data_IF_244110627555
#
_entry.id   IF_244110627555
#
_cell.length_a   1.000
_cell.length_b   1.000
_cell.length_c   1.000
_cell.angle_alpha   90.00
_cell.angle_beta   90.00
_cell.angle_gamma   90.00
#
_symmetry.space_group_name_H-M   'P 1'
#
loop_
_entity.id
_entity.type
_entity.pdbx_description
1 polymer ?
#
# COMPACT_ATOMS: atom_id res chain seq x y z
N UNK A 1 33.73 2.97 59.89
CA UNK A 1 32.53 2.06 60.42
C UNK A 1 31.95 1.10 59.20
N UNK A 2 32.24 -0.12 58.93
CA UNK A 2 32.22 -1.25 59.80
C UNK A 2 30.92 -2.09 59.66
N UNK A 3 30.85 -3.24 59.99
CA UNK A 3 29.74 -3.99 59.47
C UNK A 3 29.12 -4.40 58.36
N UNK A 4 28.84 -4.90 57.45
CA UNK A 4 29.41 -6.29 57.00
C UNK A 4 28.31 -7.28 58.27
N UNK A 5 26.95 -7.92 56.86
CA UNK A 5 26.77 -9.68 57.34
C UNK A 5 26.92 -9.90 56.12
N UNK A 6 27.44 -11.20 56.16
CA UNK A 6 27.50 -12.02 54.95
C UNK A 6 26.93 -14.00 55.32
N UNK A 7 26.83 -14.54 53.79
CA UNK A 7 26.66 -16.14 53.74
C UNK A 7 25.05 -15.94 54.07
N UNK A 8 24.23 -16.82 53.75
CA UNK A 8 24.85 -18.73 53.71
C UNK A 8 24.82 -18.77 52.13
N UNK A 9 25.04 -20.00 51.63
CA UNK A 9 25.01 -20.75 50.33
C UNK A 9 25.03 -22.31 50.69
N UNK A 10 24.90 -23.21 49.80
CA UNK A 10 24.76 -24.70 50.06
C UNK A 10 24.34 -25.01 48.80
N UNK A 11 24.75 -26.23 48.49
CA UNK A 11 24.45 -26.66 46.79
C UNK A 11 24.05 -27.88 46.73
N UNK A 12 23.08 -28.34 45.50
CA UNK A 12 23.39 -30.46 45.44
C UNK A 12 23.04 -29.94 44.41
N UNK A 13 24.08 -31.16 43.56
CA UNK A 13 24.04 -31.26 41.90
C UNK A 13 24.63 -32.42 42.10
N UNK A 14 23.54 -33.58 40.99
CA UNK A 14 23.86 -35.07 41.59
C UNK A 14 23.20 -35.24 40.16
N UNK A 15 22.76 -36.40 39.42
CA UNK A 15 22.56 -36.23 38.15
C UNK A 15 21.62 -37.33 37.48
N UNK A 16 20.78 -37.17 36.21
CA UNK A 16 20.74 -37.46 34.78
C UNK A 16 20.42 -39.34 34.92
N UNK A 17 19.22 -39.51 34.05
CA UNK A 17 18.99 -40.43 33.29
C UNK A 17 18.82 -40.10 31.97
N UNK A 18 19.80 -40.34 30.80
CA UNK A 18 19.36 -40.00 29.15
C UNK A 18 19.09 -41.23 28.84
N UNK A 19 18.22 -40.88 27.47
CA UNK A 19 17.18 -42.31 26.81
C UNK A 19 16.13 -42.14 26.39
N UNK A 20 16.23 -41.44 25.17
CA UNK A 20 15.17 -41.41 23.70
C UNK A 20 15.84 -41.75 22.62
N UNK A 21 15.45 -42.26 22.06
CA UNK A 21 16.28 -42.06 20.59
C UNK A 21 14.97 -41.19 19.58
N UNK A 22 15.46 -40.65 18.93
CA UNK A 22 14.44 -39.70 17.97
C UNK A 22 15.12 -40.79 16.21
N UNK A 23 14.14 -41.42 15.78
CA UNK A 23 14.39 -42.11 14.45
C UNK A 23 14.83 -41.36 13.49
N UNK A 24 15.61 -41.16 12.62
CA UNK A 24 16.05 -40.58 11.38
C UNK A 24 14.91 -41.19 10.56
N UNK A 25 13.96 -40.66 9.64
CA UNK A 25 12.98 -41.00 8.84
C UNK A 25 13.61 -40.17 7.40
N UNK A 26 14.07 -41.48 7.49
CA UNK A 26 14.49 -42.09 5.83
C UNK A 26 13.15 -42.18 4.54
N UNK A 27 12.87 -41.32 3.68
CA UNK A 27 11.78 -42.09 2.57
C UNK A 27 12.46 -42.38 1.75
N UNK A 28 11.88 -43.80 1.66
CA UNK A 28 12.53 -44.71 0.78
C UNK A 28 11.84 -44.51 -0.86
N UNK A 29 12.53 -44.35 -1.88
CA UNK A 29 12.36 -44.64 -3.29
C UNK A 29 12.18 -46.19 -4.03
N UNK A 30 10.91 -45.80 -4.26
CA UNK A 30 10.11 -47.48 -4.71
C UNK A 30 10.44 -47.28 -6.50
N UNK A 31 10.79 -47.33 -7.21
CA UNK A 31 11.12 -47.74 -8.23
C UNK A 31 10.34 -49.07 -8.89
N UNK A 32 9.09 -49.62 -8.66
CA UNK A 32 8.67 -50.72 -9.72
C UNK A 32 7.30 -50.37 -10.40
N UNK A 33 7.19 -49.61 -11.35
CA UNK A 33 7.48 -51.23 -12.56
C UNK A 33 5.80 -51.94 -13.41
N UNK A 34 5.62 -50.36 -14.21
CA UNK A 34 4.86 -51.48 -16.00
C UNK A 34 4.53 -52.74 -15.49
N UNK A 35 2.87 -52.56 -16.11
CA UNK A 35 1.95 -53.89 -17.10
C UNK A 35 1.48 -52.66 -18.05
N UNK A 36 1.59 -53.50 -19.35
CA UNK A 36 1.21 -53.17 -20.61
C UNK A 36 -0.09 -53.67 -20.95
N UNK A 37 -1.20 -52.65 -21.74
CA UNK A 37 -1.87 -52.88 -22.63
C UNK A 37 -2.79 -51.58 -23.00
N UNK A 38 -3.27 -51.26 -24.33
CA UNK A 38 -2.72 -52.01 -25.89
C UNK A 38 -3.64 -52.10 -26.67
N UNK A 39 -4.04 -51.67 -27.76
CA UNK A 39 -4.41 -51.71 -28.74
C UNK A 39 -4.73 -50.54 -29.63
N UNK A 40 -4.02 -51.14 -30.75
CA UNK A 40 -4.08 -50.12 -32.44
C UNK A 40 -5.24 -49.11 -32.73
N UNK A 41 -4.64 -47.86 -32.86
CA UNK A 41 -4.08 -47.46 -34.64
C UNK A 41 -5.38 -47.63 -35.73
N UNK A 42 -5.62 -46.16 -36.41
CA UNK A 42 -6.06 -46.07 -37.21
C UNK A 42 -5.49 -44.78 -38.47
N UNK A 43 -5.53 -45.18 -39.72
CA UNK A 43 -4.79 -44.25 -40.68
C UNK A 43 -5.71 -43.39 -41.51
N UNK A 44 -5.96 -42.10 -41.41
CA UNK A 44 -6.48 -41.48 -42.76
C UNK A 44 -5.56 -40.11 -43.27
N UNK A 45 -5.16 -40.67 -44.32
CA UNK A 45 -4.21 -39.60 -45.74
C UNK A 45 -5.37 -38.55 -46.22
N UNK A 46 -5.15 -37.70 -46.10
CA UNK A 46 -4.97 -36.67 -47.64
C UNK A 46 -3.67 -35.77 -47.83
N UNK A 47 -4.12 -35.42 -49.06
CA UNK A 47 -2.79 -34.36 -49.83
C UNK A 47 -3.44 -33.01 -50.50
N UNK A 48 -2.83 -31.62 -50.68
CA UNK A 48 -2.81 -30.85 -51.08
C UNK A 48 -3.62 -30.66 -52.83
N UNK A 49 -3.54 -29.54 -53.22
CA UNK A 49 -2.34 -28.03 -53.20
C UNK A 49 -3.50 -27.43 -52.87
N UNK A 50 -3.41 -25.98 -53.71
CA UNK A 50 -2.47 -25.22 -54.25
C UNK A 50 -2.48 -23.57 -54.15
N UNK A 51 -1.47 -23.23 -54.65
CA UNK A 51 -1.31 -21.34 -55.53
C UNK A 51 -2.07 -20.35 -54.64
N UNK A 52 -1.20 -18.89 -54.57
CA UNK A 52 -0.79 -18.56 -55.77
C UNK A 52 -0.23 -17.20 -55.44
N UNK A 53 1.19 -16.65 -55.47
CA UNK A 53 1.94 -15.41 -55.48
C UNK A 53 1.95 -14.34 -54.47
N UNK A 54 3.02 -14.23 -53.52
CA UNK A 54 2.96 -12.75 -53.48
C UNK A 54 4.48 -12.67 -54.13
N UNK A 55 4.94 -11.23 -54.98
CA UNK A 55 6.15 -11.30 -55.24
C UNK A 55 6.49 -9.65 -55.91
N UNK A 56 8.15 -9.67 -55.54
CA UNK A 56 8.84 -8.06 -56.03
C UNK A 56 8.39 -7.64 -54.18
N UNK A 57 9.81 -6.64 -54.00
CA UNK A 57 11.45 -6.73 -54.95
C UNK A 57 11.92 -6.32 -53.91
N UNK A 58 13.62 -6.73 -53.63
CA UNK A 58 14.74 -6.21 -54.45
C UNK A 58 15.31 -4.48 -53.59
N UNK A 59 16.58 -4.42 -53.20
CA UNK A 59 17.76 -5.16 -52.80
C UNK A 59 18.77 -4.54 -51.88
N UNK A 60 19.30 -5.17 -50.85
CA UNK A 60 20.66 -5.37 -50.95
C UNK A 60 22.19 -3.78 -51.67
N UNK A 61 22.99 -3.70 -50.84
CA UNK A 61 23.68 -3.98 -50.07
C UNK A 61 24.79 -3.19 -49.51
N UNK A 62 25.60 -3.50 -48.34
CA UNK A 62 26.79 -3.50 -47.84
C UNK A 62 27.93 -2.38 -48.62
N UNK A 63 28.60 -2.22 -47.54
CA UNK A 63 30.17 -1.02 -48.01
C UNK A 63 30.85 -1.03 -46.94
N UNK A 64 32.33 -0.83 -46.80
CA UNK A 64 33.20 -1.26 -45.60
C UNK A 64 33.54 0.11 -45.28
N UNK A 65 34.08 0.51 -43.98
CA UNK A 65 35.22 0.89 -43.34
C UNK A 65 35.63 2.20 -44.02
N UNK A 66 36.32 3.03 -43.02
CA UNK A 66 37.10 4.37 -43.00
C UNK A 66 38.01 5.03 -41.65
N UNK A 67 39.17 5.20 -41.89
CA UNK A 67 39.73 5.91 -40.51
C UNK A 67 39.94 7.41 -40.87
N UNK A 68 40.25 8.35 -39.91
CA UNK A 68 40.62 9.38 -39.92
C UNK A 68 40.93 10.09 -38.68
N UNK A 69 41.46 10.90 -37.98
CA UNK A 69 41.86 11.98 -36.50
C UNK A 69 42.02 13.00 -37.66
N UNK A 70 42.09 14.00 -36.53
CA UNK A 70 43.00 14.72 -36.72
C UNK A 70 43.32 15.47 -35.20
N UNK A 71 44.16 15.63 -34.47
CA UNK A 71 45.06 16.04 -33.37
C UNK A 71 45.03 17.42 -32.58
N UNK A 72 45.17 17.40 -31.40
CA UNK A 72 45.48 18.80 -30.68
C UNK A 72 45.82 19.90 -31.33
N UNK A 73 45.68 21.24 -30.57
CA UNK A 73 46.87 21.81 -30.57
C UNK A 73 46.48 22.84 -29.32
N UNK A 74 47.53 23.06 -28.28
CA UNK A 74 47.62 23.88 -26.83
C UNK A 74 47.80 25.40 -27.06
N UNK A 75 46.66 26.18 -26.19
CA UNK A 75 47.34 27.39 -26.37
C UNK A 75 46.61 27.76 -24.54
N UNK A 76 47.80 28.81 -23.74
CA UNK A 76 47.12 28.85 -22.64
C UNK A 76 46.60 30.25 -22.55
N UNK A 77 45.92 30.53 -20.68
CA UNK A 77 44.88 31.23 -20.93
C UNK A 77 46.00 32.98 -20.76
N UNK A 78 45.20 33.87 -20.83
CA UNK A 78 45.46 35.52 -20.28
C UNK A 78 43.91 35.99 -19.96
N UNK A 79 43.67 36.96 -19.45
CA UNK A 79 43.18 37.57 -18.64
C UNK A 79 41.87 38.03 -19.04
N UNK A 80 40.49 37.97 -18.06
CA UNK A 80 39.62 39.25 -18.07
C UNK A 80 39.82 40.15 -17.92
N UNK A 81 39.20 41.07 -18.75
CA UNK A 81 39.05 42.54 -18.93
C UNK A 81 37.51 43.17 -18.01
N UNK A 82 37.75 44.23 -16.86
CA UNK A 82 36.15 44.35 -16.68
C UNK A 82 35.87 45.78 -17.70
N UNK A 83 34.75 45.41 -17.77
CA UNK A 83 33.63 46.16 -18.02
C UNK A 83 31.93 46.44 -17.86
N UNK A 84 31.20 46.44 -17.18
CA UNK A 84 30.11 46.89 -16.93
C UNK A 84 29.39 47.50 -18.29
N UNK A 85 28.18 47.18 -18.64
CA UNK A 85 27.11 47.87 -19.52
C UNK A 85 26.25 48.85 -18.80
N UNK A 86 25.88 49.91 -19.11
CA UNK A 86 25.00 50.86 -18.47
C UNK A 86 23.67 50.48 -18.24
N UNK A 87 22.67 50.96 -16.88
CA UNK A 87 21.61 51.04 -16.47
C UNK A 87 20.98 51.85 -17.32
N UNK A 88 20.10 51.37 -18.87
CA UNK A 88 19.09 52.58 -19.13
C UNK A 88 17.84 52.34 -18.91
N UNK A 89 17.49 53.40 -18.05
CA UNK A 89 15.93 53.32 -18.16
C UNK A 89 14.77 53.05 -19.07
N UNK A 90 13.71 52.75 -19.19
CA UNK A 90 12.56 52.89 -19.60
C UNK A 90 10.99 52.98 -18.81
N UNK A 91 10.55 53.32 -19.33
CA UNK A 91 9.49 53.99 -18.76
C UNK A 91 7.88 53.03 -18.75
N UNK A 92 7.37 53.23 -17.72
CA UNK A 92 5.52 52.98 -17.68
C UNK A 92 5.07 51.92 -17.83
N UNK A 93 4.55 50.88 -17.41
CA UNK A 93 4.10 49.50 -17.51
C UNK A 93 2.45 49.76 -17.89
N UNK A 94 2.18 48.98 -18.75
CA UNK A 94 0.73 48.82 -19.76
C UNK A 94 -0.01 48.20 -18.96
N UNK A 95 -1.28 48.95 -18.39
CA UNK A 95 -1.89 48.27 -17.58
C UNK A 95 -2.71 47.27 -18.30
N UNK A 96 -2.79 46.10 -18.35
CA UNK A 96 -3.66 44.62 -18.11
C UNK A 96 -4.91 44.64 -16.74
N UNK A 97 -5.52 45.49 -17.30
CA UNK A 97 -6.59 44.97 -16.51
C UNK A 97 -6.99 43.33 -15.98
N UNK A 98 -7.08 42.61 -15.56
CA UNK A 98 -6.97 41.30 -15.14
C UNK A 98 -8.75 41.55 -14.19
N UNK A 99 -9.48 40.46 -14.79
CA UNK A 99 -10.31 40.48 -13.56
C UNK A 99 -10.32 39.77 -12.66
N UNK A 100 -9.97 41.05 -11.41
CA UNK A 100 -10.07 40.37 -9.80
C UNK A 100 -10.84 39.84 -9.79
N UNK A 101 -11.74 38.72 -9.80
CA UNK A 101 -12.20 38.03 -8.53
C UNK A 101 -11.49 37.94 -7.31
N UNK A 102 -12.55 38.95 -6.48
CA UNK A 102 -12.14 39.02 -4.70
C UNK A 102 -12.00 37.42 -4.33
N UNK A 103 -10.89 37.19 -3.64
CA UNK A 103 -10.95 35.82 -2.65
C UNK A 103 -11.69 36.44 -1.97
N UNK A 104 -12.89 35.13 -1.39
CA UNK A 104 -13.64 35.37 -0.28
C UNK A 104 -13.03 34.87 0.89
N UNK A 105 -12.47 36.31 1.88
CA UNK A 105 -12.32 36.00 2.98
C UNK A 105 -13.52 35.54 3.83
N UNK A 106 -14.55 35.36 3.63
CA UNK A 106 -16.08 34.33 4.11
C UNK A 106 -15.62 33.18 4.26
N UNK A 107 -15.12 32.61 4.83
CA UNK A 107 -15.42 31.24 5.10
C UNK A 107 -16.70 30.72 4.28
N UNK A 108 -16.76 29.45 3.68
CA UNK A 108 -17.88 28.92 3.04
C UNK A 108 -18.90 28.69 4.59
N UNK A 109 -20.14 29.44 4.70
CA UNK A 109 -21.32 29.14 5.32
C UNK A 109 -21.22 27.59 5.13
N UNK A 110 -20.97 26.83 6.02
CA UNK A 110 -21.24 25.26 6.52
C UNK A 110 -22.88 25.35 5.98
N UNK A 111 -23.28 24.57 5.08
CA UNK A 111 -24.94 24.10 5.17
C UNK A 111 -24.87 22.68 6.38
N UNK A 112 -26.06 23.13 7.00
CA UNK A 112 -26.27 22.34 7.97
C UNK A 112 -26.36 20.65 7.43
N UNK A 113 -25.92 19.65 7.96
CA UNK A 113 -25.07 18.14 7.35
C UNK A 113 -26.42 18.25 6.66
N UNK A 114 -26.67 17.57 5.41
CA UNK A 114 -27.19 16.89 4.88
C UNK A 114 -27.02 15.14 5.77
N UNK A 115 -28.50 14.51 6.31
CA UNK A 115 -28.26 13.17 6.67
C UNK A 115 -27.72 12.35 5.73
N UNK A 116 -26.49 12.18 6.46
CA UNK A 116 -25.62 11.22 6.02
C UNK A 116 -25.82 9.59 5.61
N UNK A 117 -26.07 9.14 4.43
CA UNK A 117 -26.64 7.85 4.11
C UNK A 117 -25.87 6.50 4.86
N UNK A 118 -25.13 6.94 5.89
CA UNK A 118 -24.38 5.82 6.65
C UNK A 118 -25.25 4.50 7.52
N UNK A 119 -25.00 3.72 7.16
CA UNK A 119 -25.93 3.21 8.29
C UNK A 119 -25.48 3.07 9.44
N UNK A 120 -25.74 2.90 10.47
CA UNK A 120 -25.24 2.98 12.00
C UNK A 120 -24.84 1.57 12.31
N UNK A 121 -23.61 1.52 12.61
CA UNK A 121 -23.09 0.32 12.78
C UNK A 121 -22.07 0.29 11.40
N UNK A 122 -21.83 0.81 10.88
CA UNK A 122 -21.12 0.74 9.88
C UNK A 122 -19.60 0.19 10.40
N UNK A 123 -18.62 -0.14 9.58
CA UNK A 123 -17.24 -0.57 9.30
C UNK A 123 -16.18 0.43 8.91
N UNK A 124 -15.43 1.51 9.56
CA UNK A 124 -14.74 2.27 8.53
C UNK A 124 -12.93 1.47 8.58
N UNK A 125 -12.70 0.95 7.29
CA UNK A 125 -11.10 0.48 7.21
C UNK A 125 -10.35 1.01 6.83
N UNK A 126 -10.37 2.43 6.99
CA UNK A 126 -8.95 3.10 7.12
C UNK A 126 -9.06 4.05 7.75
N UNK A 127 -8.17 4.60 9.00
CA UNK A 127 -8.31 5.80 9.17
C UNK A 127 -6.59 5.39 10.06
N UNK A 128 -5.62 6.52 10.51
CA UNK A 128 -4.71 7.40 10.87
C UNK A 128 -4.57 7.85 12.64
N UNK A 129 -4.17 6.92 13.30
CA UNK A 129 -3.98 7.71 14.29
C UNK A 129 -2.24 7.68 14.42
N UNK A 130 -1.78 8.83 14.52
CA UNK A 130 -0.81 9.95 14.42
C UNK A 130 0.12 9.41 15.32
N UNK A 131 1.70 9.19 15.12
CA UNK A 131 2.96 9.23 16.80
C UNK A 131 3.67 10.62 16.60
N UNK A 132 2.84 11.31 17.31
CA UNK A 132 3.51 12.62 17.44
C UNK A 132 5.10 12.93 17.28
N UNK A 133 5.99 12.41 18.25
CA UNK A 133 6.89 12.03 18.32
C UNK A 133 7.55 10.59 19.03
N UNK A 134 9.36 10.45 18.77
CA UNK A 134 9.85 9.27 18.80
C UNK A 134 9.40 8.78 20.63
N UNK A 135 9.10 10.35 21.45
CA UNK A 135 8.98 9.82 22.57
C UNK A 135 7.71 8.80 23.57
N UNK A 136 6.92 9.07 22.36
CA UNK A 136 5.98 7.97 22.76
C UNK A 136 6.16 6.40 22.18
N UNK A 137 6.96 6.67 21.49
CA UNK A 137 7.56 5.14 21.46
C UNK A 137 8.51 4.27 21.81
N UNK A 138 9.68 5.25 22.47
CA UNK A 138 10.53 4.78 23.83
C UNK A 138 10.10 4.09 24.86
N UNK A 139 9.04 4.12 25.44
CA UNK A 139 8.58 3.14 26.40
C UNK A 139 8.25 1.82 25.78
N UNK A 140 7.99 1.58 24.55
CA UNK A 140 7.77 0.36 23.78
C UNK A 140 9.07 -0.20 22.69
N UNK A 141 10.35 0.35 23.17
CA UNK A 141 11.46 0.17 22.45
C UNK A 141 12.22 -1.06 23.70
N UNK A 142 13.24 -2.28 23.28
CA UNK A 142 14.12 -2.62 24.05
C UNK A 142 15.19 -1.34 24.19
N UNK A 143 15.83 -1.86 25.47
CA UNK A 143 16.89 -0.90 25.81
C UNK A 143 17.46 -0.24 25.10
N UNK A 144 18.23 -1.27 24.65
CA UNK A 144 19.39 -1.19 23.49
C UNK A 144 19.06 -0.26 22.06
N UNK A 145 17.65 0.09 21.65
CA UNK A 145 16.96 0.76 20.91
C UNK A 145 16.47 2.16 21.40
N UNK A 146 15.75 2.50 22.72
CA UNK A 146 15.84 3.55 23.24
C UNK A 146 16.77 3.78 23.27
N UNK A 147 17.81 3.33 23.98
CA UNK A 147 19.20 3.80 23.76
C UNK A 147 19.59 4.68 22.76
N UNK A 148 19.79 3.82 21.77
CA UNK A 148 19.95 4.07 20.15
C UNK A 148 19.09 5.46 19.63
N UNK A 149 18.05 5.56 19.68
CA UNK A 149 17.39 6.37 19.21
C UNK A 149 18.32 7.76 20.41
N UNK A 150 18.10 7.80 20.90
CA UNK A 150 18.77 9.14 22.14
C UNK A 150 20.18 9.10 21.30
N UNK A 151 20.52 8.07 21.85
CA UNK A 151 22.32 8.64 21.37
C UNK A 151 22.69 9.28 20.13
N UNK A 152 22.08 8.60 19.19
CA UNK A 152 22.27 8.60 17.63
C UNK A 152 21.09 10.29 17.17
N UNK A 153 20.38 10.39 18.20
CA UNK A 153 19.53 11.61 17.57
C UNK A 153 18.33 11.16 16.26
N UNK A 154 17.75 10.25 16.71
CA UNK A 154 16.96 9.69 15.70
C UNK A 154 15.25 10.67 15.75
N UNK A 155 15.25 11.14 14.77
CA UNK A 155 14.32 12.07 14.42
C UNK A 155 12.99 11.23 14.46
N UNK A 156 11.77 11.65 14.36
CA UNK A 156 10.12 10.80 14.18
C UNK A 156 10.74 10.68 12.16
N UNK A 157 10.44 9.52 11.79
CA UNK A 157 10.35 8.63 10.91
C UNK A 157 9.36 8.96 10.04
N UNK A 158 8.67 10.35 9.78
CA UNK A 158 7.99 10.79 9.23
C UNK A 158 7.67 11.05 7.88
N UNK A 159 7.26 10.50 6.97
CA UNK A 159 7.41 10.40 4.74
C UNK A 159 7.03 11.72 5.16
N UNK A 160 7.21 11.66 3.35
CA UNK A 160 7.04 13.29 2.33
C UNK A 160 5.90 13.12 1.94
N UNK A 161 4.60 12.07 2.23
CA UNK A 161 4.02 11.54 1.37
C UNK A 161 2.75 12.55 2.48
N UNK A 162 2.91 12.97 3.53
CA UNK A 162 1.75 13.14 4.50
C UNK A 162 2.31 14.34 4.85
N UNK A 163 2.77 16.06 4.49
CA UNK A 163 3.49 16.77 4.86
C UNK A 163 2.63 17.28 5.65
N UNK A 164 3.03 17.67 7.26
CA UNK A 164 2.08 17.82 8.16
C UNK A 164 0.81 19.23 7.75
N UNK A 165 1.82 20.26 6.94
CA UNK A 165 0.87 21.23 6.53
C UNK A 165 0.28 21.70 5.29
N UNK A 166 0.05 20.35 4.65
CA UNK A 166 -0.25 20.33 3.47
C UNK A 166 -1.82 20.11 3.17
N UNK A 167 -2.94 20.38 2.97
CA UNK A 167 -4.32 20.26 3.00
C UNK A 167 -4.72 19.14 2.81
N UNK A 168 -4.25 18.31 1.97
CA UNK A 168 -4.81 17.22 2.00
C UNK A 168 -4.71 16.41 3.18
N UNK A 169 -3.41 16.41 4.33
CA UNK A 169 -3.13 15.89 4.87
C UNK A 169 -3.90 16.02 6.72
N UNK A 170 -4.72 16.92 6.45
CA UNK A 170 -5.66 17.43 7.68
C UNK A 170 -6.77 18.29 6.95
N UNK A 171 -7.98 17.46 7.25
CA UNK A 171 -9.03 18.39 6.87
C UNK A 171 -9.26 19.56 8.18
N UNK A 172 -9.53 20.94 7.78
CA UNK A 172 -9.52 21.91 8.21
C UNK A 172 -10.53 21.86 9.48
N UNK A 173 -11.80 21.17 9.77
CA UNK A 173 -12.34 21.06 10.87
C UNK A 173 -11.60 20.13 12.11
N UNK A 174 -11.02 18.79 11.62
CA UNK A 174 -10.70 17.67 12.02
C UNK A 174 -9.11 18.36 12.72
N UNK A 175 -8.57 19.08 12.34
CA UNK A 175 -6.90 19.96 12.68
C UNK A 175 -7.55 20.52 13.99
N UNK A 176 -6.50 20.05 15.08
CA UNK A 176 -6.03 20.56 15.64
C UNK A 176 -4.89 21.74 15.99
N UNK A 177 -4.73 22.92 16.47
CA UNK A 177 -3.95 24.02 16.00
C UNK A 177 -2.41 23.46 16.74
N UNK A 178 -1.20 23.66 16.58
CA UNK A 178 -0.71 23.31 17.15
C UNK A 178 0.08 21.84 17.01
N UNK A 179 -1.27 21.18 17.49
CA UNK A 179 -0.94 19.48 16.99
C UNK A 179 -0.85 18.90 16.06
N UNK A 180 -0.04 17.58 15.41
CA UNK A 180 0.22 16.99 14.72
C UNK A 180 -0.84 16.45 14.16
N UNK A 181 -1.58 15.87 12.60
CA UNK A 181 -2.79 15.39 12.77
C UNK A 181 -2.99 14.06 13.13
N UNK A 182 -4.08 13.63 13.12
CA UNK A 182 -4.46 12.43 13.91
C UNK A 182 -4.04 11.68 14.75
N UNK A 183 -3.48 12.46 15.86
CA UNK A 183 -2.74 12.33 17.52
C UNK A 183 -3.54 12.28 18.35
N UNK A 184 -5.14 12.79 18.43
CA UNK A 184 -5.82 13.02 19.72
C UNK A 184 -6.95 11.89 19.36
N UNK A 185 -6.61 10.62 19.82
CA UNK A 185 -8.02 10.06 20.29
C UNK A 185 -9.46 10.36 20.64
N UNK A 186 -9.23 11.59 21.35
CA UNK A 186 -10.89 12.05 21.49
C UNK A 186 -11.12 12.96 20.23
N UNK A 187 -10.77 13.49 19.43
CA UNK A 187 -10.90 13.78 18.07
C UNK A 187 -11.58 12.71 16.92
N UNK A 188 -10.67 12.02 17.20
CA UNK A 188 -10.72 10.40 16.12
C UNK A 188 -12.19 10.33 17.04
N UNK A 189 -12.54 9.69 17.91
CA UNK A 189 -14.06 9.51 18.71
C UNK A 189 -14.69 10.09 18.03
N UNK A 190 -14.88 11.70 18.20
CA UNK A 190 -16.04 12.66 17.93
C UNK A 190 -16.10 12.59 16.15
N UNK A 191 -15.08 13.10 16.10
CA UNK A 191 -15.26 13.22 14.32
C UNK A 191 -14.86 12.14 13.37
N UNK A 192 -14.64 11.15 13.55
CA UNK A 192 -14.94 9.70 12.98
C UNK A 192 -15.74 8.24 13.54
N UNK A 193 -15.52 8.54 14.96
CA UNK A 193 -16.25 7.17 15.11
C UNK A 193 -17.63 7.73 15.21
N UNK A 194 -18.24 8.73 16.45
CA UNK A 194 -19.67 9.42 16.47
C UNK A 194 -19.87 9.57 14.87
N UNK A 195 -19.06 10.44 14.52
CA UNK A 195 -20.18 11.13 13.53
C UNK A 195 -20.16 10.63 12.54
N UNK A 196 -19.79 9.43 11.79
CA UNK A 196 -20.50 8.13 11.17
C UNK A 196 -21.18 7.08 11.83
N UNK A 197 -21.24 7.64 13.10
CA UNK A 197 -22.03 6.14 13.68
C UNK A 197 -21.23 4.58 13.74
N UNK A 198 -20.18 4.87 13.44
CA UNK A 198 -19.53 3.47 13.14
C UNK A 198 -19.28 1.93 14.68
N UNK A 199 -19.42 1.06 14.06
CA UNK A 199 -19.22 -0.07 14.99
C UNK A 199 -18.26 -0.21 15.33
N UNK A 200 -17.21 -0.25 14.17
CA UNK A 200 -15.69 -0.45 14.60
C UNK A 200 -14.77 0.66 13.78
N UNK A 201 -13.64 0.51 13.66
CA UNK A 201 -12.39 1.32 12.72
C UNK A 201 -10.93 0.52 12.82
N UNK A 202 -10.50 0.54 11.56
CA UNK A 202 -8.97 -0.32 11.60
C UNK A 202 -8.04 0.86 11.36
N UNK A 203 -7.17 0.59 12.31
CA UNK A 203 -5.87 1.80 12.41
C UNK A 203 -4.97 0.95 11.89
N UNK A 204 -4.57 1.85 10.23
CA UNK A 204 -3.21 1.83 9.78
C UNK A 204 -2.02 3.17 10.17
N UNK A 205 -1.44 2.76 11.35
CA UNK A 205 -0.38 3.47 11.87
C UNK A 205 0.79 3.61 10.73
N UNK A 206 0.60 4.75 9.61
CA UNK A 206 1.68 4.81 8.55
C UNK A 206 2.63 5.56 8.84
N UNK A 207 3.54 5.43 10.34
CA UNK A 207 4.46 5.59 10.76
C UNK A 207 6.04 5.04 10.42
N UNK A 208 6.53 5.58 9.57
CA UNK A 208 8.01 5.10 8.21
C UNK A 208 8.68 4.42 8.46
N UNK A 209 8.19 3.06 9.49
CA UNK A 209 8.91 1.95 10.12
C UNK A 209 9.39 1.55 8.59
N UNK A 210 9.25 1.30 7.82
CA UNK A 210 10.08 0.86 6.17
C UNK A 210 11.08 2.07 5.48
N UNK A 211 11.08 2.75 5.87
CA UNK A 211 11.93 3.90 5.94
C UNK A 211 13.10 3.20 5.84
N UNK A 212 13.64 2.60 7.27
CA UNK A 212 14.57 2.11 7.50
C UNK A 212 15.56 1.23 7.13
N UNK A 213 16.77 1.48 7.16
CA UNK A 213 17.66 0.85 6.17
C UNK A 213 18.63 -0.47 7.66
N UNK A 214 18.42 -0.42 8.29
CA UNK A 214 18.59 -1.81 9.43
C UNK A 214 17.12 -2.60 9.73
N UNK A 215 17.18 -3.37 8.98
CA UNK A 215 16.39 -4.61 9.80
C UNK A 215 15.77 -4.65 10.94
N UNK A 216 17.00 -5.36 12.14
CA UNK A 216 16.84 -5.08 13.58
C UNK A 216 16.13 -4.04 13.94
N UNK A 217 16.30 -2.31 13.59
CA UNK A 217 15.84 -1.56 13.90
C UNK A 217 14.13 -1.09 13.62
N UNK A 218 14.60 -2.06 12.61
CA UNK A 218 13.22 -1.82 11.44
C UNK A 218 12.01 -2.64 12.68
N UNK A 219 12.49 -3.75 12.89
CA UNK A 219 11.76 -4.83 13.88
C UNK A 219 11.35 -4.29 15.20
N UNK A 220 12.25 -3.76 15.64
CA UNK A 220 12.19 -3.01 16.87
C UNK A 220 11.18 -1.35 16.81
N UNK A 221 11.25 -0.88 15.88
CA UNK A 221 10.00 0.42 15.39
C UNK A 221 8.77 -0.41 15.46
N UNK A 222 8.78 -1.74 14.48
CA UNK A 222 7.30 -1.98 14.01
C UNK A 222 6.58 -2.75 15.72
N UNK A 223 7.38 -3.46 16.08
CA UNK A 223 7.12 -3.91 17.76
C UNK A 223 6.51 -2.58 18.48
N UNK A 224 7.12 -1.88 18.46
CA UNK A 224 7.14 -0.27 19.70
C UNK A 224 5.88 0.24 19.04
N UNK A 225 5.58 0.43 17.73
CA UNK A 225 4.13 0.79 17.16
C UNK A 225 3.05 0.30 17.35
N UNK A 226 3.07 -0.79 17.22
CA UNK A 226 2.42 -2.23 17.41
C UNK A 226 2.42 -2.22 19.06
N UNK A 227 2.79 -2.43 20.20
CA UNK A 227 2.80 -2.11 21.23
C UNK A 227 1.78 -1.00 21.81
N UNK A 228 2.51 -0.16 21.07
CA UNK A 228 1.48 1.80 21.34
C UNK A 228 0.40 1.65 20.92
N UNK A 229 0.06 1.54 19.65
CA UNK A 229 -1.46 1.03 18.74
C UNK A 229 -2.10 0.06 20.14
N UNK A 230 -1.84 -1.09 20.65
CA UNK A 230 -2.56 -2.02 21.48
C UNK A 230 -2.94 -1.51 22.92
N UNK A 231 -1.83 -0.56 23.15
CA UNK A 231 -1.82 0.11 24.69
C UNK A 231 -2.82 1.68 24.60
N UNK A 232 -2.35 2.09 23.68
CA UNK A 232 -2.27 4.08 23.86
C UNK A 232 -3.91 4.18 23.41
N UNK A 233 -4.54 3.25 21.83
CA UNK A 233 -5.52 3.29 21.41
C UNK A 233 -6.20 2.04 21.36
N UNK A 234 -6.10 1.39 21.37
CA UNK A 234 -7.21 -0.16 21.34
C UNK A 234 -7.67 -0.45 22.63
N UNK A 235 -6.60 -0.09 23.69
CA UNK A 235 -7.08 -0.32 25.10
C UNK A 235 -8.58 0.62 25.57
N UNK A 236 -8.65 1.55 25.00
CA UNK A 236 -8.73 2.60 25.77
C UNK A 236 -10.72 2.98 24.78
N UNK A 237 -10.86 2.56 23.48
CA UNK A 237 -11.95 2.83 22.63
C UNK A 237 -12.14 1.43 22.07
N UNK A 238 -13.05 0.24 22.64
CA UNK A 238 -13.65 -0.88 22.29
C UNK A 238 -13.56 -0.91 20.40
N UNK A 239 -14.13 0.30 20.08
CA UNK A 239 -14.27 -0.15 18.35
C UNK A 239 -13.24 -0.16 17.38
N UNK A 240 -12.29 0.71 17.85
CA UNK A 240 -11.05 0.65 17.12
C UNK A 240 -10.59 -1.17 16.96
N UNK A 241 -9.97 -1.46 16.24
CA UNK A 241 -9.19 -2.85 15.39
C UNK A 241 -7.85 -1.88 14.74
N UNK A 242 -7.20 -2.71 14.59
CA UNK A 242 -5.52 -2.29 14.06
C UNK A 242 -5.00 -2.91 13.02
N UNK A 243 -3.96 -2.81 12.16
CA UNK A 243 -3.07 -3.29 11.35
C UNK A 243 -1.91 -3.75 11.87
N UNK A 244 -1.17 -4.47 11.38
CA UNK A 244 0.14 -5.12 12.13
C UNK A 244 0.95 -4.02 10.94
N UNK A 245 1.68 -3.43 12.13
CA UNK A 245 3.05 -2.98 11.13
C UNK A 245 3.99 -3.50 11.06
N UNK A 246 4.93 -4.51 9.81
CA UNK A 246 5.57 -4.70 9.71
C UNK A 246 7.08 -4.38 9.39
N UNK A 247 8.26 -5.07 9.23
CA UNK A 247 9.05 -4.65 8.66
C UNK A 247 9.98 -5.41 7.40
N UNK A 248 9.02 -4.80 6.56
CA UNK A 248 9.00 -5.92 4.91
C UNK A 248 10.62 -5.69 4.34
N UNK A 249 11.12 -4.82 4.74
CA UNK A 249 12.75 -5.01 4.79
C UNK A 249 13.51 -6.43 5.28
N UNK A 250 12.73 -6.99 5.83
CA UNK A 250 13.14 -8.38 6.52
C UNK A 250 11.63 -9.52 6.44
N UNK A 251 11.15 -10.00 5.14
CA UNK A 251 10.14 -11.21 5.33
C UNK A 251 9.90 -11.46 6.61
N UNK A 252 11.06 -12.46 6.92
CA UNK A 252 11.53 -13.21 8.30
C UNK A 252 10.53 -12.61 8.99
N UNK A 253 11.09 -11.52 9.44
CA UNK A 253 10.34 -10.96 10.52
C UNK A 253 9.39 -9.99 10.71
N UNK A 254 8.68 -9.85 9.21
CA UNK A 254 7.16 -9.45 9.19
C UNK A 254 6.48 -10.92 9.65
N UNK A 255 7.14 -11.95 9.01
CA UNK A 255 6.56 -13.37 9.32
C UNK A 255 6.17 -13.30 10.93
N UNK A 256 7.38 -13.14 11.83
CA UNK A 256 7.45 -13.02 13.27
C UNK A 256 6.72 -12.22 14.28
N UNK A 257 6.94 -10.95 13.46
CA UNK A 257 5.82 -9.63 14.21
C UNK A 257 4.23 -10.26 13.81
N UNK A 258 3.97 -11.40 12.53
CA UNK A 258 2.60 -11.03 12.31
C UNK A 258 1.94 -12.07 13.27
N UNK A 259 2.91 -13.23 13.53
CA UNK A 259 2.62 -15.01 14.10
C UNK A 259 2.43 -13.74 15.76
N UNK A 260 3.28 -13.14 16.35
CA UNK A 260 2.69 -12.56 18.06
C UNK A 260 1.29 -11.80 17.74
N UNK A 261 1.61 -10.92 16.77
CA UNK A 261 0.19 -9.87 16.84
C UNK A 261 -1.15 -10.62 16.42
N UNK A 262 -1.16 -11.95 15.79
CA UNK A 262 -2.29 -12.43 14.96
C UNK A 262 -2.67 -13.10 16.70
N UNK A 263 -2.13 -13.21 17.71
CA UNK A 263 -2.76 -13.97 19.12
C UNK A 263 -4.06 -12.99 19.71
N UNK A 264 -3.56 -11.60 19.59
CA UNK A 264 -4.88 -10.34 19.64
C UNK A 264 -5.89 -10.24 18.77
N UNK A 265 -6.74 -10.21 18.92
CA UNK A 265 -7.74 -10.40 17.96
C UNK A 265 -8.51 -9.28 17.61
N UNK A 266 -8.25 -8.09 18.50
CA UNK A 266 -8.21 -6.59 17.82
C UNK A 266 -7.01 -6.05 16.53
N UNK A 267 -5.90 -7.00 16.67
CA UNK A 267 -5.58 -6.94 15.06
C UNK A 267 -6.06 -8.11 13.72
N UNK A 268 -6.75 -7.02 13.05
CA UNK A 268 -7.28 -7.61 11.99
C UNK A 268 -6.77 -7.55 10.77
N UNK A 269 -5.65 -6.90 9.77
CA UNK A 269 -4.85 -7.31 9.05
C UNK A 269 -3.44 -7.00 9.48
N UNK A 270 -2.80 -7.24 8.04
CA UNK A 270 -0.95 -6.85 8.10
C UNK A 270 -1.25 -5.65 7.38
N UNK A 271 0.13 -4.57 7.75
CA UNK A 271 0.03 -3.41 7.07
C UNK A 271 1.31 -3.08 6.19
N UNK A 272 1.27 -3.37 5.21
CA UNK A 272 2.23 -3.15 3.85
C UNK A 272 2.06 -1.64 3.17
N UNK A 273 3.21 -1.22 2.39
CA UNK A 273 2.90 -0.32 1.96
C UNK A 273 3.18 -0.74 0.19
N UNK A 274 2.48 0.62 -0.46
CA UNK A 274 2.55 -0.21 -2.25
C UNK A 274 4.02 -0.02 -3.12
N UNK A 275 4.38 1.26 -2.68
CA UNK A 275 5.90 1.68 -3.09
C UNK A 275 6.79 0.86 -1.82
N UNK A 276 7.25 -0.49 -2.03
CA UNK A 276 8.38 -1.40 -1.39
C UNK A 276 9.83 -1.16 -2.26
N UNK A 277 10.66 -1.95 -1.73
CA UNK A 277 12.35 -2.33 -2.38
C UNK A 277 11.72 -3.01 -3.91
N UNK A 278 11.05 -3.80 -3.77
CA UNK A 278 10.41 -5.03 -5.18
C UNK A 278 9.09 -5.12 -4.93
N UNK A 279 8.48 -5.40 -6.37
CA UNK A 279 7.44 -5.52 -6.63
C UNK A 279 6.57 -6.60 -5.64
N UNK A 280 5.91 -6.17 -5.15
CA UNK A 280 5.27 -7.23 -4.22
C UNK A 280 4.50 -8.43 -4.06
N UNK A 281 4.42 -8.83 -5.41
CA UNK A 281 4.21 -10.59 -5.86
C UNK A 281 5.48 -11.28 -5.73
N UNK A 282 6.96 -11.06 -5.64
CA UNK A 282 7.87 -11.87 -5.77
C UNK A 282 7.85 -12.42 -4.71
N UNK A 283 9.02 -13.87 -4.73
CA UNK A 283 8.74 -15.04 -3.92
C UNK A 283 9.43 -14.21 -2.54
N UNK A 284 10.49 -13.12 -2.83
CA UNK A 284 10.54 -12.46 -1.42
C UNK A 284 9.59 -12.37 -0.26
N UNK A 285 8.31 -12.03 -0.32
CA UNK A 285 7.81 -11.76 0.16
C UNK A 285 7.02 -12.85 0.90
N UNK A 286 6.30 -13.75 0.39
CA UNK A 286 5.59 -14.95 0.41
C UNK A 286 5.55 -15.47 2.14
N UNK A 287 6.48 -15.38 2.58
CA UNK A 287 7.16 -15.60 4.10
C UNK A 287 5.85 -14.88 4.74
N UNK A 288 5.65 -13.03 4.23
CA UNK A 288 4.65 -12.45 4.95
C UNK A 288 2.98 -13.17 4.44
N UNK A 289 2.88 -13.31 3.42
CA UNK A 289 1.15 -14.20 2.43
C UNK A 289 0.97 -15.21 3.41
N UNK A 290 2.56 -16.35 3.66
CA UNK A 290 2.17 -17.47 4.60
C UNK A 290 2.00 -17.25 5.61
N UNK A 291 2.44 -16.19 6.71
CA UNK A 291 2.01 -15.77 7.73
C UNK A 291 0.50 -15.41 7.68
N UNK A 292 -0.15 -14.10 7.12
CA UNK A 292 -0.96 -13.94 7.14
C UNK A 292 -2.13 -14.76 6.77
N UNK A 293 -2.04 -15.65 5.64
CA UNK A 293 -2.81 -16.45 5.73
C UNK A 293 -2.96 -17.60 6.80
N UNK A 294 -1.91 -17.94 7.30
CA UNK A 294 -2.22 -19.26 8.37
C UNK A 294 -2.56 -18.60 9.55
N UNK A 295 -2.18 -17.35 9.81
CA UNK A 295 -3.56 -16.38 11.02
C UNK A 295 -4.89 -15.71 10.15
N UNK A 296 -5.20 -15.64 9.86
CA UNK A 296 -6.60 -15.63 9.08
C UNK A 296 -6.36 -14.19 8.80
N UNK A 297 -5.67 -13.45 8.46
CA UNK A 297 -5.53 -12.00 7.95
C UNK A 297 -5.33 -11.21 6.80
N UNK A 298 -6.24 -10.90 6.16
CA UNK A 298 -6.14 -10.12 5.28
C UNK A 298 -4.54 -9.30 5.26
N UNK A 299 -4.51 -8.93 3.86
CA UNK A 299 -2.66 -7.76 3.80
C UNK A 299 -3.34 -6.62 3.20
N UNK A 300 -3.60 -5.47 4.09
CA UNK A 300 -3.37 -4.22 3.70
C UNK A 300 -2.07 -3.50 3.38
N UNK A 301 -2.47 -3.28 1.50
CA UNK A 301 -1.64 -2.52 0.88
C UNK A 301 -1.66 -1.03 1.03
N UNK A 302 -0.90 -0.43 1.70
CA UNK A 302 -1.39 1.51 1.52
C UNK A 302 -0.30 2.09 0.55
N UNK A 303 -1.37 3.34 0.37
CA UNK A 303 -0.49 4.55 -0.23
C UNK A 303 0.73 4.74 0.37
N UNK A 304 2.11 5.41 -0.10
CA UNK A 304 3.15 5.52 -0.10
C UNK A 304 4.14 4.83 -0.38
N UNK A 305 5.33 5.21 0.02
CA UNK A 305 6.70 4.70 -0.50
C UNK A 305 7.95 4.52 0.60
N UNK A 306 8.42 3.48 0.40
CA UNK A 306 10.19 3.49 1.15
C UNK A 306 10.83 4.35 1.28
N UNK A 307 10.36 5.04 -0.66
CA UNK A 307 11.28 6.00 -0.75
C UNK A 307 13.02 5.44 -1.17
N UNK A 308 13.10 4.03 -1.60
CA UNK A 308 14.28 3.71 -1.73
C UNK A 308 14.46 3.06 -3.39
N UNK A 309 13.00 3.70 -4.14
CA UNK A 309 13.43 4.07 -5.28
C UNK A 309 12.18 5.14 -6.17
N UNK A 310 12.49 5.79 -7.05
CA UNK A 310 11.75 7.16 -7.33
C UNK A 310 10.29 6.47 -7.96
N UNK A 311 9.59 7.08 -6.94
CA UNK A 311 7.91 6.78 -7.08
C UNK A 311 7.76 6.67 -8.35
N UNK A 312 7.92 7.14 -9.43
CA UNK A 312 7.53 6.63 -10.72
C UNK A 312 8.44 5.86 -11.91
N UNK A 313 8.46 5.38 -12.90
CA UNK A 313 8.63 4.19 -13.89
C UNK A 313 10.10 5.33 -14.14
N UNK A 314 9.81 6.38 -14.90
CA UNK A 314 10.63 7.48 -15.54
C UNK A 314 11.78 8.91 -14.51
N UNK A 315 11.12 8.13 -13.23
CA UNK A 315 12.49 9.30 -12.02
C UNK A 315 11.68 9.96 -11.21
N UNK A 316 12.16 10.67 -10.52
CA UNK A 316 11.58 11.41 -9.21
C UNK A 316 10.67 12.82 -9.75
N UNK A 317 9.16 13.05 -9.13
CA UNK A 317 9.01 14.23 -9.41
C UNK A 317 9.26 15.64 -8.59
N UNK A 318 8.62 16.85 -9.14
CA UNK A 318 9.05 17.74 -8.51
C UNK A 318 7.70 18.21 -7.77
N UNK A 319 6.74 18.18 -7.26
CA UNK A 319 5.38 18.42 -6.79
C UNK A 319 4.48 17.01 -6.30
N UNK A 320 4.19 17.80 -4.53
CA UNK A 320 3.21 16.51 -4.25
C UNK A 320 2.39 16.00 -4.88
N UNK A 321 1.96 16.82 -5.56
CA UNK A 321 0.36 16.05 -6.51
C UNK A 321 1.16 15.10 -7.70
N UNK A 322 2.26 15.10 -8.24
CA UNK A 322 3.16 14.39 -9.02
C UNK A 322 2.79 13.13 -7.92
N UNK A 323 3.42 12.99 -6.89
CA UNK A 323 3.88 11.88 -5.98
C UNK A 323 2.41 11.01 -5.49
N UNK A 324 1.47 11.96 -5.23
CA UNK A 324 0.13 11.51 -4.98
C UNK A 324 -0.61 10.76 -5.84
N UNK A 325 -0.51 11.70 -7.48
CA UNK A 325 -0.97 10.77 -8.45
C UNK A 325 -0.18 9.87 -9.19
N UNK A 326 0.67 9.38 -8.63
CA UNK A 326 1.68 8.23 -8.83
C UNK A 326 1.21 6.92 -8.23
N UNK A 327 0.50 7.09 -6.49
CA UNK A 327 -0.17 6.16 -6.36
C UNK A 327 -1.05 5.09 -6.86
N UNK A 328 -1.64 5.68 -8.21
CA UNK A 328 -2.05 4.74 -8.71
C UNK A 328 -1.37 4.06 -9.81
N UNK A 329 -0.24 4.42 -10.17
CA UNK A 329 0.52 4.02 -10.92
C UNK A 329 1.42 2.67 -10.47
N UNK A 330 1.63 2.73 -8.93
CA UNK A 330 2.15 1.46 -8.15
C UNK A 330 1.05 0.61 -7.74
N UNK A 331 -0.46 0.80 -7.21
CA UNK A 331 -1.43 -0.03 -7.10
C UNK A 331 -1.49 -0.69 -8.44
N UNK A 332 -1.02 -0.29 -9.92
CA UNK A 332 -1.36 -1.08 -11.03
C UNK A 332 0.05 -1.76 -11.08
N UNK A 333 0.85 -2.00 -10.81
CA UNK A 333 1.96 -2.43 -10.86
C UNK A 333 1.82 -3.83 -10.15
N UNK A 334 1.34 -3.28 -8.30
CA UNK A 334 1.37 -4.62 -7.45
C UNK A 334 0.10 -5.47 -7.62
N UNK A 335 -0.70 -4.89 -8.20
CA UNK A 335 -1.86 -5.84 -9.27
C UNK A 335 -1.27 -6.58 -9.76
N UNK A 336 -0.19 -5.96 -11.55
CA UNK A 336 0.13 -6.96 -12.01
C UNK A 336 0.97 -7.99 -11.38
N UNK A 337 1.87 -7.72 -10.36
CA UNK A 337 2.95 -8.23 -10.03
C UNK A 337 2.01 -9.54 -8.76
N UNK A 338 1.30 -9.19 -8.08
CA UNK A 338 0.50 -10.76 -6.93
C UNK A 338 0.17 -11.26 -8.01
N UNK A 339 -0.90 -11.15 -8.99
CA UNK A 339 -0.90 -11.88 -10.06
C UNK A 339 -0.23 -12.80 -10.68
N UNK A 340 0.96 -11.94 -11.21
CA UNK A 340 1.79 -12.46 -12.37
C UNK A 340 2.73 -13.49 -12.04
N UNK A 341 2.97 -13.35 -10.51
CA UNK A 341 3.98 -14.26 -9.66
C UNK A 341 3.10 -15.48 -9.04
N UNK A 342 1.71 -15.69 -8.99
CA UNK A 342 1.16 -16.51 -8.51
C UNK A 342 0.81 -16.34 -7.02
N UNK A 343 0.86 -15.40 -6.45
CA UNK A 343 0.38 -15.20 -4.83
C UNK A 343 -0.81 -16.19 -4.54
N UNK A 344 -2.10 -16.02 -5.44
CA UNK A 344 -3.25 -16.11 -5.15
C UNK A 344 -3.27 -17.62 -5.37
N UNK A 345 -2.91 -18.00 -6.15
CA UNK A 345 -2.17 -19.63 -6.46
C UNK A 345 -1.84 -20.53 -5.32
N UNK A 346 -0.55 -19.65 -4.38
CA UNK A 346 -0.29 -20.51 -3.90
C UNK A 346 -0.87 -20.04 -2.50
N UNK A 347 -1.73 -19.07 -2.55
CA UNK A 347 -2.48 -18.43 -1.19
C UNK A 347 -3.94 -18.72 -1.24
N UNK A 348 -4.18 -19.71 -1.61
CA UNK A 348 -6.06 -19.12 -2.43
C UNK A 348 -7.21 -18.76 -1.26
N UNK A 349 -6.76 -18.66 -0.06
CA UNK A 349 -7.52 -18.15 1.16
C UNK A 349 -7.07 -16.52 1.43
N UNK A 350 -6.21 -16.19 0.87
CA UNK A 350 -5.59 -14.62 1.27
C UNK A 350 -6.23 -13.89 0.66
N UNK A 351 -6.95 -12.59 1.08
CA UNK A 351 -7.27 -11.28 1.00
C UNK A 351 -6.52 -10.21 0.86
N UNK A 352 -6.31 -9.52 0.08
CA UNK A 352 -5.25 -8.11 -0.17
C UNK A 352 -6.53 -7.10 -0.28
N UNK A 353 -6.29 -6.04 1.02
CA UNK A 353 -6.84 -4.96 0.36
C UNK A 353 -6.22 -3.82 0.45
N UNK A 354 -6.40 -3.15 -1.18
CA UNK A 354 -5.57 -1.64 -1.29
C UNK A 354 -6.33 -0.86 -0.33
N UNK A 355 -5.76 0.24 0.64
CA UNK A 355 -5.65 1.06 1.22
C UNK A 355 -5.21 2.73 0.77
N UNK A 356 -6.23 3.70 0.93
CA UNK A 356 -5.91 4.92 0.11
C UNK A 356 -5.30 4.59 -1.32
N UNK A 357 -5.99 3.97 -2.14
CA UNK A 357 -5.52 3.29 -3.16
C UNK A 357 -6.19 3.70 -4.93
N UNK A 358 -7.84 4.80 -4.59
CA UNK A 358 -8.33 5.39 -5.75
C UNK A 358 -9.28 4.29 -6.35
N UNK A 359 -10.14 4.30 -6.59
CA UNK A 359 -11.03 2.96 -7.23
C UNK A 359 -10.75 3.18 -9.05
N UNK A 360 -10.99 4.10 -9.38
CA UNK A 360 -11.25 4.06 -10.66
C UNK A 360 -9.81 3.49 -11.87
N UNK A 361 -8.82 3.11 -11.87
CA UNK A 361 -7.95 2.99 -12.08
C UNK A 361 -8.34 1.04 -12.80
N UNK A 362 -8.59 0.68 -11.46
CA UNK A 362 -8.52 -0.90 -12.22
C UNK A 362 -9.08 -1.71 -12.84
N UNK A 363 -10.45 -1.50 -13.34
CA UNK A 363 -10.88 -2.16 -14.82
C UNK A 363 -10.07 -2.15 -16.06
N UNK A 364 -9.63 -0.68 -16.23
CA UNK A 364 -8.75 -0.62 -17.41
C UNK A 364 -7.89 -1.08 -17.15
N UNK A 365 -7.25 -1.28 -15.88
CA UNK A 365 -5.78 -1.89 -15.73
C UNK A 365 -5.87 -3.73 -15.79
N UNK A 366 -7.26 -4.14 -15.38
CA UNK A 366 -7.58 -5.41 -15.37
C UNK A 366 -7.87 -5.87 -16.80
N UNK A 367 -8.39 -4.85 -17.61
CA UNK A 367 -9.06 -5.62 -19.15
C UNK A 367 -7.70 -5.75 -19.53
N UNK A 368 -6.80 -4.45 -19.87
CA UNK A 368 -5.27 -4.78 -20.36
C UNK A 368 -4.60 -6.16 -19.75
N UNK A 369 -4.39 -6.22 -18.67
CA UNK A 369 -3.46 -7.00 -18.17
C UNK A 369 -4.37 -8.51 -18.50
N UNK A 370 -5.28 -8.59 -18.44
CA UNK A 370 -5.63 -9.76 -19.25
C UNK A 370 -5.90 -10.03 -20.63
N UNK A 371 -5.73 -9.11 -21.63
CA UNK A 371 -5.77 -9.24 -22.75
C UNK A 371 -4.39 -10.06 -23.26
N UNK A 372 -3.36 -9.14 -22.37
CA UNK A 372 -2.06 -9.63 -22.88
C UNK A 372 -1.73 -11.03 -22.09
N UNK A 373 -2.65 -11.77 -20.63
CA UNK A 373 -2.56 -12.99 -20.12
C UNK A 373 -2.52 -14.20 -21.22
N UNK A 374 -4.23 -13.43 -22.04
CA UNK A 374 -4.84 -14.57 -23.27
C UNK A 374 -3.43 -14.53 -24.34
N UNK A 375 -2.91 -13.82 -24.16
CA UNK A 375 -1.52 -13.92 -25.31
C UNK A 375 -0.13 -14.83 -24.78
N UNK A 376 -0.12 -14.53 -23.74
CA UNK A 376 1.60 -14.95 -22.96
C UNK A 376 1.34 -16.04 -22.14
N UNK A 377 -0.04 -16.48 -21.61
CA UNK A 377 -0.39 -18.06 -20.09
C UNK A 377 0.56 -18.17 -20.31
N UNK A 378 1.54 -18.90 -21.36
CA UNK A 378 2.93 -20.40 -21.34
C UNK A 378 3.95 -19.72 -20.58
N UNK A 379 4.20 -18.33 -20.13
CA UNK A 379 4.91 -17.82 -19.47
C UNK A 379 4.97 -18.00 -17.95
N UNK A 380 3.45 -17.75 -17.04
CA UNK A 380 3.03 -18.17 -16.13
C UNK A 380 1.66 -19.08 -15.83
N UNK A 381 1.98 -20.13 -16.05
CA UNK A 381 1.02 -21.07 -16.37
C UNK A 381 0.13 -21.47 -14.84
N UNK A 382 1.11 -21.43 -13.73
CA UNK A 382 -0.13 -21.32 -12.92
C UNK A 382 -1.35 -20.48 -12.71
N UNK A 383 -1.31 -19.48 -13.51
CA UNK A 383 -2.65 -18.62 -13.64
C UNK A 383 -3.40 -19.26 -14.64
N UNK A 384 -4.40 -20.10 -14.08
CA UNK A 384 -5.03 -20.92 -14.54
C UNK A 384 -6.58 -20.05 -15.24
N UNK A 385 -6.64 -19.15 -14.50
CA UNK A 385 -7.93 -18.42 -14.59
C UNK A 385 -7.72 -16.78 -15.47
N UNK A 386 -8.88 -16.06 -15.61
CA UNK A 386 -8.45 -14.57 -15.88
C UNK A 386 -8.17 -13.64 -14.90
N UNK A 387 -6.73 -12.82 -14.94
CA UNK A 387 -6.53 -11.90 -14.11
C UNK A 387 -8.04 -11.02 -13.10
N UNK A 388 -8.90 -11.02 -14.40
CA UNK A 388 -9.98 -10.13 -13.23
C UNK A 388 -11.03 -10.95 -12.50
N UNK A 389 -11.12 -12.41 -12.80
CA UNK A 389 -11.36 -13.18 -12.19
C UNK A 389 -10.67 -13.69 -10.43
N UNK A 390 -9.77 -13.88 -10.97
CA UNK A 390 -8.71 -13.34 -9.19
C UNK A 390 -8.59 -12.48 -8.32
N UNK A 391 -8.92 -10.99 -9.66
CA UNK A 391 -8.86 -9.92 -8.68
C UNK A 391 -10.71 -9.79 -7.73
N UNK A 392 -11.32 -9.95 -8.21
CA UNK A 392 -12.86 -10.37 -7.88
C UNK A 392 -12.70 -10.57 -6.61
N UNK A 393 -12.18 -11.78 -6.55
CA UNK A 393 -12.22 -12.98 -4.90
C UNK A 393 -11.02 -12.53 -4.41
N UNK A 394 -9.78 -12.28 -4.39
CA UNK A 394 -9.08 -11.83 -3.75
C UNK A 394 -8.57 -10.56 -3.49
N UNK A 395 -9.22 -9.09 -4.33
CA UNK A 395 -8.90 -7.47 -3.89
C UNK A 395 -9.98 -7.17 -3.40
N UNK A 396 -9.55 -6.07 -2.25
CA UNK A 396 -10.76 -5.25 -1.93
C UNK A 396 -9.95 -4.27 -2.03
N UNK A 397 -10.72 -2.64 -2.01
CA UNK A 397 -10.25 -1.33 -2.54
C UNK A 397 -11.20 -0.58 -0.92
N UNK A 398 -10.50 0.65 -0.42
CA UNK A 398 -11.26 1.38 0.39
C UNK A 398 -11.61 2.41 -0.91
N UNK A 399 -12.99 3.35 -0.15
CA UNK A 399 -13.94 4.23 -0.98
C UNK A 399 -12.79 5.01 -1.25
N UNK A 400 -11.88 5.27 0.05
CA UNK A 400 -10.94 6.91 -0.16
C UNK A 400 -10.09 6.51 -0.85
N UNK A 401 -9.12 7.85 -1.92
CA UNK A 401 -9.71 8.47 -2.50
C UNK A 401 -11.01 8.02 -3.22
N UNK A 402 -12.02 8.32 -4.02
CA UNK A 402 -12.92 7.91 -4.50
C UNK A 402 -12.43 8.14 -6.37
N UNK A 403 -11.17 8.93 -6.64
CA UNK A 403 -10.99 9.62 -7.42
C UNK A 403 -12.13 9.92 -8.94
N UNK A 404 -13.43 10.00 -8.27
CA UNK A 404 -14.57 10.23 -9.23
C UNK A 404 -14.37 11.56 -10.08
N UNK A 405 -14.76 11.96 -11.22
CA UNK A 405 -14.81 13.06 -12.05
C UNK A 405 -15.85 14.17 -11.25
N UNK A 406 -15.13 14.99 -10.57
CA UNK A 406 -16.23 16.39 -9.98
C UNK A 406 -16.27 17.07 -11.13
N UNK A 407 -17.47 17.35 -10.92
CA UNK A 407 -17.69 18.90 -11.48
C UNK A 407 -18.40 18.94 -13.28
N UNK A 408 -19.20 18.21 -13.36
CA UNK A 408 -20.25 18.82 -15.13
C UNK A 408 -21.13 18.22 -14.67
N UNK A 409 -21.43 16.96 -14.73
CA UNK A 409 -23.10 16.02 -13.97
C UNK A 409 -23.34 16.15 -12.48
N UNK A 410 -23.08 17.10 -11.94
CA UNK A 410 -23.42 17.27 -10.20
C UNK A 410 -23.48 15.66 -9.05
N UNK A 411 -24.02 16.10 -8.75
CA UNK A 411 -23.82 14.68 -7.27
C UNK A 411 -24.40 13.59 -7.76
N UNK A 412 -25.15 13.41 -8.63
CA UNK A 412 -25.92 12.28 -9.27
C UNK A 412 -25.09 11.28 -10.16
N UNK A 413 -23.95 12.47 -10.89
CA UNK A 413 -22.81 12.26 -12.28
C UNK A 413 -22.28 10.78 -11.24
N UNK A 414 -21.64 11.49 -9.83
CA UNK A 414 -20.45 10.94 -9.00
C UNK A 414 -21.64 9.20 -8.83
N UNK A 415 -22.22 8.72 -7.93
CA UNK A 415 -23.03 7.86 -7.80
C UNK A 415 -23.18 7.00 -9.07
N UNK A 416 -23.89 7.50 -10.22
CA UNK A 416 -24.02 6.74 -11.24
C UNK A 416 -22.67 6.56 -11.77
N UNK A 417 -21.82 6.90 -12.13
CA UNK A 417 -19.87 6.54 -12.10
C UNK A 417 -19.51 5.55 -10.90
N UNK A 418 -19.34 5.71 -9.93
CA UNK A 418 -19.71 4.29 -9.22
C UNK A 418 -20.30 3.09 -9.30
N UNK A 419 -21.52 3.24 -9.57
CA UNK A 419 -22.38 2.18 -10.24
C UNK A 419 -21.55 1.27 -11.59
N UNK A 420 -21.15 2.50 -12.25
CA UNK A 420 -20.23 2.21 -13.58
C UNK A 420 -18.91 1.01 -13.30
N UNK A 421 -18.67 1.41 -12.38
CA UNK A 421 -17.17 1.24 -12.11
C UNK A 421 -17.38 -0.73 -11.13
N UNK A 422 -18.40 -0.42 -10.71
CA UNK A 422 -19.46 -1.59 -10.18
C UNK A 422 -19.82 -2.43 -11.28
N UNK A 423 -20.75 -2.37 -12.22
CA UNK A 423 -20.61 -2.76 -13.32
C UNK A 423 -19.40 -3.20 -14.36
N UNK A 424 -18.22 -2.34 -14.65
CA UNK A 424 -17.47 -2.77 -15.37
C UNK A 424 -16.66 -3.89 -14.48
N UNK A 425 -16.41 -4.02 -13.28
CA UNK A 425 -15.56 -4.62 -12.32
C UNK A 425 -17.16 -6.07 -12.03
N UNK A 426 -17.90 -5.97 -12.46
CA UNK A 426 -18.90 -7.08 -12.46
C UNK A 426 -18.94 -7.53 -10.74
N UNK A 427 -18.52 -6.40 -9.96
CA UNK A 427 -18.67 -7.21 -8.28
C UNK A 427 -19.07 -6.27 -7.58
N UNK A 428 -19.98 -5.79 -6.78
CA UNK A 428 -20.16 -4.91 -5.80
C UNK A 428 -19.18 -5.08 -4.48
N UNK A 429 -19.12 -6.17 -4.03
CA UNK A 429 -18.35 -7.13 -3.06
C UNK A 429 -16.62 -6.57 -2.79
N UNK A 430 -16.19 -5.62 -3.91
CA UNK A 430 -14.96 -5.55 -3.88
C UNK A 430 -14.68 -4.24 -3.17
N UNK A 431 -15.84 -3.34 -2.81
CA UNK A 431 -15.44 -1.80 -2.25
C UNK A 431 -15.95 -2.11 -0.53
N UNK A 432 -15.43 -1.44 -0.06
CA UNK A 432 -14.69 -1.47 1.49
C UNK A 432 -15.17 0.22 1.72
N UNK A 433 -15.89 0.39 2.82
CA UNK A 433 -15.92 1.87 3.39
C UNK A 433 -14.88 2.30 4.15
N UNK A 434 -14.50 3.44 3.93
CA UNK A 434 -13.06 4.29 4.79
C UNK A 434 -13.68 5.80 4.62
N UNK A 435 -13.29 6.59 5.90
CA UNK A 435 -13.09 7.70 6.16
C UNK A 435 -11.53 8.58 5.94
N UNK A 436 -10.63 7.96 5.58
CA UNK A 436 -9.41 8.36 5.86
C UNK A 436 -9.04 9.32 6.49
N UNK A 437 -9.63 9.38 7.76
CA UNK A 437 -9.32 10.12 8.76
C UNK A 437 -7.79 10.44 9.26
N UNK A 438 -7.18 11.48 9.21
CA UNK A 438 -7.60 12.85 9.37
C UNK A 438 -7.61 13.66 7.68
N UNK A 439 -7.31 12.70 6.59
CA UNK A 439 -6.81 13.31 5.64
C UNK A 439 -7.97 14.10 5.08
N UNK A 440 -7.88 14.97 3.81
CA UNK A 440 -9.11 15.93 3.32
C UNK A 440 -9.55 15.18 1.90
N UNK A 441 -10.08 14.37 1.88
CA UNK A 441 -10.56 13.65 0.59
C UNK A 441 -11.97 14.40 0.25
N UNK A 442 -12.85 14.59 1.39
CA UNK A 442 -14.50 14.88 1.36
C UNK A 442 -14.88 15.88 2.79
N UNK A 443 -16.37 16.33 1.98
CA UNK A 443 -16.01 17.33 3.47
C UNK A 443 -17.12 16.57 4.02
N UNK A 444 -17.41 17.86 5.49
CA UNK A 444 -18.52 16.82 6.52
C UNK A 444 -18.57 15.46 6.18
N UNK A 445 -20.13 14.93 6.49
CA UNK A 445 -19.51 13.25 5.85
C UNK A 445 -19.98 12.97 4.79
N UNK A 446 -19.94 13.59 3.83
CA UNK A 446 -20.15 13.01 1.97
C UNK A 446 -18.65 12.35 1.91
N UNK A 447 -18.46 11.07 3.09
CA UNK A 447 -17.94 10.31 2.50
C UNK A 447 -18.02 8.57 1.71
N UNK A 448 -19.50 9.32 1.18
CA UNK A 448 -20.10 8.32 -0.11
C UNK A 448 -20.67 9.37 -0.71
N UNK A 449 -20.65 9.04 -2.00
CA UNK A 449 -21.98 10.33 -3.06
C UNK A 449 -23.32 10.21 -2.38
N UNK A 450 -24.03 11.33 -2.74
CA UNK A 450 -25.21 11.24 -2.58
C UNK A 450 -26.18 10.43 -3.62
N UNK A 451 -26.94 9.62 -3.68
CA UNK A 451 -28.06 8.78 -4.87
C UNK A 451 -27.51 7.42 -4.89
N UNK A 452 -26.29 7.19 -4.40
CA UNK A 452 -26.11 5.90 -3.96
C UNK A 452 -27.33 4.75 -3.41
N UNK A 453 -27.61 3.51 -4.32
CA UNK A 453 -28.72 2.53 -3.46
C UNK A 453 -28.14 2.02 -2.33
N UNK A 454 -28.76 2.44 -1.10
CA UNK A 454 -28.87 1.52 0.21
C UNK A 454 -28.32 0.93 0.22
N UNK A 455 -28.73 -0.73 -0.58
CA UNK A 455 -27.78 -1.49 -0.73
C UNK A 455 -26.71 -1.62 -1.11
N UNK A 456 -26.08 -1.03 -1.40
CA UNK A 456 -24.82 -0.69 -2.19
C UNK A 456 -24.16 -0.30 -1.28
N UNK A 457 -24.57 0.87 -0.43
CA UNK A 457 -23.81 1.67 0.80
C UNK A 457 -23.82 0.54 2.12
N UNK A 458 -25.20 -0.16 1.92
CA UNK A 458 -25.09 -1.28 3.24
C UNK A 458 -24.28 -2.22 3.11
N UNK A 459 -23.99 -2.59 1.73
CA UNK A 459 -22.74 -3.78 1.46
C UNK A 459 -20.78 -3.05 1.65
N UNK A 460 -21.06 -1.65 1.14
CA UNK A 460 -19.84 -1.29 1.57
C UNK A 460 -19.35 -1.52 2.85
N UNK A 461 -20.43 -0.47 3.43
CA UNK A 461 -20.02 -0.20 5.38
C UNK A 461 -20.22 -1.61 6.04
N UNK A 462 -21.01 -2.26 5.99
CA UNK A 462 -20.98 -4.08 6.65
C UNK A 462 -20.90 -5.07 6.11
N UNK A 463 -21.53 -5.12 5.06
CA UNK A 463 -21.47 -7.10 4.43
C UNK A 463 -20.10 -7.11 3.97
N UNK A 464 -19.40 -6.23 3.12
CA UNK A 464 -18.03 -6.58 2.65
C UNK A 464 -17.06 -6.07 3.59
N UNK A 465 -17.35 -5.47 4.27
CA UNK A 465 -15.88 -5.36 5.49
C UNK A 465 -15.82 -6.52 6.26
N UNK A 466 -17.44 -7.45 6.55
CA UNK A 466 -17.87 -8.49 7.55
C UNK A 466 -17.17 -9.83 6.54
N UNK A 467 -17.59 -9.86 5.19
CA UNK A 467 -16.93 -10.77 4.33
C UNK A 467 -15.10 -10.75 4.27
N UNK A 468 -14.94 -9.39 4.91
CA UNK A 468 -13.24 -9.61 4.54
C UNK A 468 -12.44 -9.55 5.44
N UNK A 469 -12.87 -9.42 6.70
CA UNK A 469 -12.26 -9.40 8.00
C UNK A 469 -12.88 -10.30 9.14
N UNK A 470 -12.43 -11.57 9.09
CA UNK A 470 -13.00 -12.77 9.96
C UNK A 470 -12.78 -12.59 11.35
N UNK A 471 -12.62 -11.39 11.56
CA UNK A 471 -12.33 -10.58 13.21
C UNK A 471 -13.19 -9.60 13.82
N UNK A 472 -13.97 -9.60 12.91
CA UNK A 472 -15.45 -8.15 13.06
C UNK A 472 -16.83 -8.65 13.03
#
# INVERSE_FOLDING_TARGET
MQSAIQRDSQRSNTPIPAGASVRAAVLDIDESSNSQKGVRAGCGTNRRPAHLRCDGSRQHASGARGRAEPRRRNSGPQPASTRAPDIVQRSDPVQRQSPERPLSTAAPTLAAPTASPVPTGGICCDLHPGVDSNAQLLPYLEDYWADTVQQRGVHPLDTIGYPVNAPLTCRPDWRIDGAKPGTSLARLQTDALDAFGLSHAICNCIYGVQLLFSEDMAKAFARAVNSWIAAEWLAKEPRLRASIVVPTQSPEFAAEEIDYWAQDKRFVQVLMIVMDEMPLGRRHYWPIYEAAARNGLPVGIHAGSAYKHPVTPVGWPSYLVEDYGAQSLAFQSMTTSLICEGVFQKFPDLTVVFLESGVTWLPAHLWRLTKFWRGMRAEIPWVTEPPWEIARRHIRLTAQPLDLPGGEDGEDGAAATLERIVDHMRSDAMFLFATDYPHWQYDGLAALPAGLSQDLVRKMMVDNPRATYARL
#
